data_IF_699599161561
#
_entry.id   IF_699599161561
#
_cell.length_a   1.000
_cell.length_b   1.000
_cell.length_c   1.000
_cell.angle_alpha   90.00
_cell.angle_beta   90.00
_cell.angle_gamma   90.00
#
_symmetry.space_group_name_H-M   'P 1'
#
loop_
_entity.id
_entity.type
_entity.pdbx_description
1 polymer ?
#
# COMPACT_ATOMS: atom_id res chain seq x y z
N UNK A 1 12.00 -19.11 -6.29
CA UNK A 1 10.45 -19.41 -5.30
C UNK A 1 9.65 -18.42 -5.66
N UNK A 2 7.85 -18.70 -5.53
CA UNK A 2 7.32 -17.37 -6.00
C UNK A 2 6.96 -16.83 -4.21
N UNK A 3 6.88 -15.58 -4.43
CA UNK A 3 6.48 -15.05 -3.23
C UNK A 3 5.20 -15.31 -2.05
N UNK A 4 5.28 -15.50 -1.13
CA UNK A 4 4.03 -15.53 -1.04
C UNK A 4 3.26 -14.55 -0.39
N UNK A 5 4.42 -13.22 -0.16
CA UNK A 5 3.52 -11.73 0.07
C UNK A 5 1.85 -11.62 -0.59
N UNK A 6 1.65 -11.97 -1.70
CA UNK A 6 0.31 -11.49 -2.32
C UNK A 6 -0.62 -12.54 -1.90
N UNK A 7 -0.34 -13.67 -1.42
CA UNK A 7 -1.24 -14.68 -1.08
C UNK A 7 -2.06 -13.96 0.11
N UNK A 8 -0.79 -13.65 1.11
CA UNK A 8 -1.02 -12.88 2.55
C UNK A 8 -1.64 -11.49 2.71
N UNK A 9 -1.53 -11.02 1.74
CA UNK A 9 -2.05 -9.36 1.84
C UNK A 9 -3.67 -10.04 1.45
N UNK A 10 -4.04 -10.87 0.45
CA UNK A 10 -5.39 -11.44 0.43
C UNK A 10 -5.80 -11.51 1.36
N UNK A 11 -5.38 -12.73 2.12
CA UNK A 11 -5.86 -13.37 3.24
C UNK A 11 -6.01 -12.13 4.21
N UNK A 12 -4.88 -11.11 4.78
CA UNK A 12 -5.23 -10.06 5.50
C UNK A 12 -6.30 -9.13 5.08
N UNK A 13 -6.65 -8.57 3.46
CA UNK A 13 -7.74 -7.94 3.42
C UNK A 13 -9.30 -8.58 3.74
N UNK A 14 -9.24 -9.97 3.11
CA UNK A 14 -10.36 -11.07 3.52
C UNK A 14 -10.55 -10.76 5.26
N UNK A 15 -9.67 -10.86 5.75
CA UNK A 15 -9.76 -10.54 7.11
C UNK A 15 -9.78 -9.62 7.62
N UNK A 16 -9.61 -8.03 7.13
CA UNK A 16 -10.26 -6.93 7.72
C UNK A 16 -11.74 -6.76 7.09
N UNK A 17 -12.41 -6.92 6.69
CA UNK A 17 -13.51 -6.78 5.29
C UNK A 17 -14.49 -8.13 5.89
N UNK A 18 -14.14 -9.23 6.52
CA UNK A 18 -15.29 -10.04 7.32
C UNK A 18 -15.07 -9.39 8.90
N UNK A 19 -14.42 -8.51 9.37
CA UNK A 19 -14.08 -8.04 10.66
C UNK A 19 -14.77 -6.42 10.28
N UNK A 20 -15.53 -6.07 9.39
CA UNK A 20 -15.96 -4.88 9.24
C UNK A 20 -15.04 -3.51 8.81
N UNK A 21 -13.62 -4.19 9.30
CA UNK A 21 -12.79 -2.67 9.08
C UNK A 21 -11.70 -2.17 8.03
N UNK A 22 -11.54 -1.36 7.85
CA UNK A 22 -11.02 -0.53 7.06
C UNK A 22 -9.75 -0.72 6.54
N UNK A 23 -9.50 -1.49 5.02
CA UNK A 23 -8.06 -1.91 5.04
C UNK A 23 -6.86 -0.89 3.93
N UNK A 24 -6.24 -0.52 4.93
CA UNK A 24 -5.19 0.33 4.50
C UNK A 24 -3.91 -0.19 4.01
N UNK A 25 -3.50 0.48 2.56
CA UNK A 25 -2.10 -0.08 1.84
C UNK A 25 -0.92 0.84 2.49
N UNK A 26 -0.54 0.47 2.47
CA UNK A 26 1.03 1.03 2.70
C UNK A 26 1.94 0.76 1.83
N UNK A 27 2.51 1.57 0.91
CA UNK A 27 3.47 1.24 -0.02
C UNK A 27 4.26 2.25 -0.42
N UNK A 28 5.86 1.52 -0.58
CA UNK A 28 6.99 2.85 -0.90
C UNK A 28 6.16 3.05 -2.46
N UNK A 29 6.60 3.96 -2.59
CA UNK A 29 6.44 4.80 -4.21
C UNK A 29 7.80 5.07 -4.95
N UNK A 30 8.14 4.52 -6.14
CA UNK A 30 9.25 3.95 -6.83
C UNK A 30 8.22 4.63 -8.42
N UNK A 31 9.47 4.06 -9.11
CA UNK A 31 9.28 4.69 -10.70
C UNK A 31 8.31 3.63 -11.78
N UNK A 32 7.87 2.55 -10.94
CA UNK A 32 7.00 1.68 -11.37
C UNK A 32 5.66 1.71 -10.30
N UNK A 33 5.57 2.50 -9.52
CA UNK A 33 4.50 2.79 -8.83
C UNK A 33 3.76 4.09 -9.25
N UNK A 34 2.29 3.64 -10.00
CA UNK A 34 1.04 4.81 -10.41
C UNK A 34 0.09 5.06 -8.87
N UNK A 35 0.11 6.48 -8.87
CA UNK A 35 -0.33 6.93 -7.83
C UNK A 35 0.08 8.37 -7.51
N UNK A 36 -1.04 8.88 -7.28
CA UNK A 36 -1.20 10.82 -7.56
C UNK A 36 0.16 11.53 -6.18
N UNK A 37 1.18 11.65 -6.94
CA UNK A 37 2.50 11.87 -6.02
C UNK A 37 1.97 13.28 -5.10
N UNK A 38 1.17 14.23 -5.50
CA UNK A 38 0.99 14.89 -4.36
C UNK A 38 0.65 14.78 -2.86
N UNK A 39 0.16 12.95 -2.97
CA UNK A 39 -0.18 12.45 -1.31
C UNK A 39 0.90 12.02 -1.06
N UNK A 40 2.14 11.65 -1.55
CA UNK A 40 3.22 10.94 -1.31
C UNK A 40 4.29 11.66 -0.23
N UNK A 41 4.50 11.41 0.39
CA UNK A 41 5.25 11.51 1.79
C UNK A 41 6.70 10.70 2.20
N UNK A 42 7.62 10.81 2.76
CA UNK A 42 8.74 10.24 2.47
C UNK A 42 8.97 8.71 1.95
N UNK A 43 8.67 9.05 0.39
CA UNK A 43 8.18 7.92 -1.08
C UNK A 43 7.40 7.05 -0.52
N UNK A 44 6.24 7.31 0.45
CA UNK A 44 5.17 6.50 0.91
C UNK A 44 4.34 6.77 0.39
N UNK A 45 3.65 6.02 0.53
CA UNK A 45 1.72 6.62 0.62
C UNK A 45 0.62 5.71 0.98
N UNK A 46 -0.32 6.26 1.73
CA UNK A 46 -0.99 5.14 2.59
C UNK A 46 -2.39 5.16 1.59
N UNK A 47 -2.89 4.00 1.25
CA UNK A 47 -3.88 3.72 0.46
C UNK A 47 -5.51 2.89 0.79
N UNK A 48 -6.39 3.96 1.04
CA UNK A 48 -8.10 3.25 1.39
C UNK A 48 -7.89 2.36 0.61
N UNK A 49 -8.04 0.37 0.34
CA UNK A 49 -8.42 -0.50 -0.50
C UNK A 49 -9.84 -0.87 -0.22
N UNK A 50 -10.51 -0.32 0.99
CA UNK A 50 -11.92 -0.78 1.44
C UNK A 50 -12.58 -1.08 0.06
N UNK A 51 -13.86 -1.93 -0.54
CA UNK A 51 -14.83 -2.14 -1.39
C UNK A 51 -15.52 -0.87 -1.95
N UNK A 52 -15.90 -0.45 -0.38
CA UNK A 52 -16.44 1.24 -0.99
C UNK A 52 -15.37 2.35 -1.10
N UNK A 53 -14.66 2.34 -0.88
CA UNK A 53 -13.19 3.26 -1.35
C UNK A 53 -12.49 3.00 -2.79
N UNK A 54 -12.86 1.95 -3.19
CA UNK A 54 -12.19 1.49 -4.74
C UNK A 54 -13.40 1.13 -5.49
N UNK A 55 -13.24 0.95 -7.22
CA UNK A 55 -13.67 0.40 -7.84
C UNK A 55 -12.56 -0.76 -8.89
N UNK A 56 -13.01 -2.22 -9.08
CA UNK A 56 -12.22 -2.63 -9.78
C UNK A 56 -10.71 -3.17 -9.38
N UNK A 57 -10.80 -3.45 -7.50
CA UNK A 57 -9.95 -3.82 -7.10
C UNK A 57 -9.45 -4.94 -7.54
N UNK A 58 -8.53 -5.29 -7.66
CA UNK A 58 -7.55 -6.50 -8.51
C UNK A 58 -6.22 -6.85 -7.16
N UNK A 59 -6.16 -7.49 -6.32
CA UNK A 59 -5.24 -8.00 -5.96
C UNK A 59 -4.51 -9.35 -6.55
N UNK A 60 -3.70 -9.40 -7.28
CA UNK A 60 -2.82 -10.16 -8.22
C UNK A 60 -1.61 -10.38 -7.47
N UNK A 61 -0.72 -11.37 -8.32
CA UNK A 61 0.34 -11.84 -7.67
C UNK A 61 1.99 -11.09 -7.67
N UNK A 62 1.48 -9.84 -9.21
CA UNK A 62 2.68 -8.95 -9.20
C UNK A 62 2.03 -7.53 -8.97
N UNK A 63 0.66 -7.36 -8.86
CA UNK A 63 0.37 -5.80 -9.10
C UNK A 63 -0.57 -6.01 -8.14
N UNK A 64 -1.39 -4.73 -7.63
CA UNK A 64 -2.17 -4.23 -6.92
C UNK A 64 -2.88 -3.12 -7.67
N UNK A 65 -4.16 -2.99 -8.21
CA UNK A 65 -4.54 -2.35 -9.01
C UNK A 65 -6.13 -2.20 -8.92
N UNK A 66 -6.42 -0.45 -8.80
CA UNK A 66 -7.67 -0.07 -8.77
C UNK A 66 -8.00 1.35 -9.35
N UNK A 67 -9.20 1.85 -9.37
CA UNK A 67 -9.61 2.74 -9.50
C UNK A 67 -10.01 3.54 -8.19
N UNK A 68 -9.64 4.60 -7.65
CA UNK A 68 -9.89 5.72 -6.28
C UNK A 68 -10.00 7.13 -6.69
N UNK A 69 -11.05 7.62 -6.51
CA UNK A 69 -10.93 9.43 -6.26
C UNK A 69 -10.39 9.86 -5.29
N UNK A 70 -9.39 11.09 -5.54
CA UNK A 70 -8.88 11.73 -4.64
C UNK A 70 -9.32 13.23 -5.25
N UNK A 71 -9.25 14.20 -3.50
CA UNK A 71 -10.30 15.44 -4.01
C UNK A 71 -11.02 15.49 -5.33
N UNK A 72 -11.82 14.36 -5.37
CA UNK A 72 -13.11 14.36 -6.08
C UNK A 72 -12.58 13.60 -7.52
N UNK A 73 -11.38 14.00 -7.85
CA UNK A 73 -10.62 13.30 -9.60
C UNK A 73 -10.24 12.00 -9.27
N UNK A 74 -11.44 10.98 -9.77
CA UNK A 74 -10.92 9.47 -10.31
C UNK A 74 -9.48 9.13 -10.89
N UNK A 75 -8.51 8.78 -10.58
CA UNK A 75 -7.64 8.09 -10.74
C UNK A 75 -7.29 6.64 -10.89
N UNK A 76 -6.06 6.00 -11.58
CA UNK A 76 -5.95 4.31 -11.76
C UNK A 76 -4.66 4.50 -10.88
N UNK A 77 -5.04 3.25 -9.57
CA UNK A 77 -4.01 3.34 -8.81
C UNK A 77 -3.20 1.95 -9.38
N UNK A 78 -1.45 1.67 -9.34
CA UNK A 78 -1.39 0.37 -9.68
C UNK A 78 0.01 0.81 -8.98
N UNK A 79 0.17 -0.25 -8.12
CA UNK A 79 1.34 -1.07 -7.04
C UNK A 79 2.00 -2.17 -7.47
N UNK A 80 3.14 -2.27 -7.23
CA UNK A 80 3.75 -3.51 -7.20
C UNK A 80 3.76 -4.56 -5.86
N UNK A 81 3.70 -5.47 -6.10
CA UNK A 81 3.51 -6.34 -4.58
C UNK A 81 4.89 -6.12 -3.96
N UNK A 82 6.19 -5.73 -4.37
CA UNK A 82 7.37 -5.66 -3.95
C UNK A 82 6.92 -4.59 -3.36
N UNK A 83 6.24 -3.56 -3.64
CA UNK A 83 6.19 -2.45 -3.26
C UNK A 83 5.82 -2.40 -1.32
N UNK A 84 4.79 -3.13 -1.41
CA UNK A 84 3.79 -3.24 -0.86
C UNK A 84 4.74 -2.90 0.89
N UNK A 85 4.55 -2.29 1.79
CA UNK A 85 4.76 -1.92 3.20
C UNK A 85 4.52 -2.64 4.04
N UNK A 86 2.71 -2.99 4.22
CA UNK A 86 1.75 -2.89 5.31
C UNK A 86 0.46 -2.78 4.55
N UNK A 87 -0.05 -4.00 4.88
CA UNK A 87 -1.65 -4.09 5.76
C UNK A 87 -2.27 -4.11 6.55
N UNK A 88 -3.13 -3.27 6.79
CA UNK A 88 -3.23 -3.04 8.03
C UNK A 88 -4.81 -2.62 8.20
N UNK A 89 -5.83 -2.97 9.21
CA UNK A 89 -6.82 -2.53 9.60
C UNK A 89 -6.67 -0.71 10.18
N UNK A 90 -7.57 0.16 9.44
CA UNK A 90 -7.44 2.13 10.06
C UNK A 90 -7.99 1.86 11.16
N UNK A 91 -8.55 0.97 11.93
CA UNK A 91 -9.41 1.12 13.41
C UNK A 91 -8.62 0.93 14.54
N UNK A 92 -8.08 -0.11 14.06
CA UNK A 92 -6.74 -1.03 15.48
C UNK A 92 -5.19 -1.33 15.00
N UNK A 93 -5.09 -0.80 13.51
CA UNK A 93 -3.38 -1.08 13.70
C UNK A 93 -3.20 -1.96 13.15
N UNK A 94 -4.25 -3.42 13.46
CA UNK A 94 -3.72 -4.47 13.30
C UNK A 94 -3.88 -5.02 11.80
N UNK A 95 -2.83 -6.00 11.45
CA UNK A 95 -2.53 -6.43 10.43
C UNK A 95 -0.99 -6.99 10.02
N UNK A 96 -0.72 -7.18 9.08
CA UNK A 96 1.08 -6.99 8.77
C UNK A 96 1.67 -6.47 8.15
N UNK A 97 2.72 -6.48 8.06
CA UNK A 97 4.13 -5.61 7.83
C UNK A 97 4.79 -6.48 6.43
N UNK A 98 5.38 -6.09 5.78
CA UNK A 98 6.71 -6.64 4.88
C UNK A 98 7.92 -6.14 5.07
N UNK A 99 8.84 -7.13 4.58
CA UNK A 99 9.61 -6.61 3.67
C UNK A 99 9.65 -6.17 2.35
N UNK A 100 10.37 -5.15 2.13
CA UNK A 100 10.57 -4.59 0.16
C UNK A 100 11.17 -5.70 -0.01
N UNK A 101 10.86 -6.24 -0.91
CA UNK A 101 11.35 -6.93 -2.22
C UNK A 101 11.74 -6.16 -3.11
N UNK A 102 12.81 -6.68 -3.56
CA UNK A 102 13.76 -6.45 -4.75
C UNK A 102 14.40 -4.96 -4.35
N UNK A 103 14.15 -4.47 -3.54
CA UNK A 103 15.21 -2.93 -2.97
C UNK A 103 16.39 -3.20 -3.00
N UNK A 104 17.01 -3.31 -4.19
CA UNK A 104 18.43 -3.00 -3.83
C UNK A 104 18.62 -1.45 -4.09
N UNK A 105 19.19 -1.33 -2.51
CA UNK A 105 19.21 0.36 -2.35
C UNK A 105 20.88 0.77 -3.46
N UNK A 106 20.47 1.63 -4.06
CA UNK A 106 22.04 2.07 -4.93
C UNK A 106 22.71 2.56 -3.53
N UNK A 107 23.75 2.47 -2.83
CA UNK A 107 24.35 2.88 -1.89
C UNK A 107 24.51 4.46 -2.56
N UNK A 108 24.15 5.17 -1.72
CA UNK A 108 25.21 6.15 -0.75
C UNK A 108 25.09 6.29 0.55
N UNK A 109 25.83 6.26 1.43
CA UNK A 109 26.12 6.65 2.51
C UNK A 109 25.33 7.12 3.75
N UNK A 110 25.45 6.58 5.10
CA UNK A 110 24.72 7.43 6.46
C UNK A 110 23.78 8.33 6.56
N UNK A 111 22.42 8.01 6.58
CA UNK A 111 22.09 8.50 7.28
C UNK A 111 20.96 8.29 7.95
N UNK A 112 20.70 8.82 9.70
CA UNK A 112 19.49 7.67 10.61
C UNK A 112 18.35 8.48 10.54
N UNK A 113 17.09 6.93 10.44
CA UNK A 113 16.00 7.24 10.35
C UNK A 113 14.95 8.43 11.34
N UNK A 114 14.41 9.32 10.90
CA UNK A 114 13.51 9.74 11.46
C UNK A 114 12.25 9.41 11.51
N UNK A 115 11.46 9.37 13.00
CA UNK A 115 9.98 8.90 13.17
C UNK A 115 9.29 9.84 12.52
N UNK A 116 8.70 10.29 11.67
CA UNK A 116 7.60 11.04 11.31
C UNK A 116 6.35 10.75 10.86
N UNK A 117 5.11 10.89 11.76
CA UNK A 117 4.16 9.72 11.32
C UNK A 117 3.06 10.29 10.02
N UNK A 118 3.25 9.42 9.47
CA UNK A 118 2.14 9.48 7.80
C UNK A 118 1.01 9.67 8.50
N UNK A 119 0.96 11.45 7.63
CA UNK A 119 -0.84 11.28 7.37
C UNK A 119 -1.55 10.59 6.91
N UNK A 120 -3.01 10.31 6.73
CA UNK A 120 -3.51 9.22 6.64
C UNK A 120 -4.43 10.59 5.41
N UNK A 121 -4.47 10.08 4.08
CA UNK A 121 -5.37 10.53 3.26
C UNK A 121 -6.69 10.60 3.28
N UNK A 122 -7.59 11.12 3.80
CA UNK A 122 -9.17 10.78 3.60
C UNK A 122 -9.52 11.37 2.20
#
# INVERSE_FOLDING_TARGET
MKSQKPYLIRAIYEWCTDNEFTPYLMTFVDSNTIVPKQFVQDNKIVLNIAFGATKNLLIDNEWITFQASFSGSIMDIAVPIANVLALFAKENGQGMQFELENYTPSTPTDDKPSTGGLKLVK
#
